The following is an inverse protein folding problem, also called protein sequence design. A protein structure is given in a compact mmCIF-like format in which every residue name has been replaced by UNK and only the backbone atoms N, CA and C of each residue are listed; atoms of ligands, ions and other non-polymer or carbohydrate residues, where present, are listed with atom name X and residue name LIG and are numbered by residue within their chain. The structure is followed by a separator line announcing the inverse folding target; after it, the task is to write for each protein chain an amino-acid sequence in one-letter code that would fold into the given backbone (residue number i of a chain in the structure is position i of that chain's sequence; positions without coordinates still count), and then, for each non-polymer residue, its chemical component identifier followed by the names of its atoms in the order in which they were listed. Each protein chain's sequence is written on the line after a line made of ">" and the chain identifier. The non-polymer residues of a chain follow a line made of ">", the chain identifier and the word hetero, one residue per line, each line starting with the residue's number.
data_IF_570162176100
#
_entry.id   IF_570162176100
#
_cell.length_a   1.000
_cell.length_b   1.000
_cell.length_c   1.000
_cell.angle_alpha   90.00
_cell.angle_beta   90.00
_cell.angle_gamma   90.00
#
_symmetry.space_group_name_H-M   'P 1'
#
loop_
_entity.id
_entity.type
_entity.pdbx_description
1 polymer ?
#
# COMPACT_ATOMS: atom_id res chain seq x y z
N UNK A 1 10.52 -14.15 -29.98
CA UNK A 1 9.39 -13.93 -30.51
C UNK A 1 9.10 -15.67 -30.35
N UNK A 2 7.84 -15.40 -29.38
CA UNK A 2 7.19 -17.03 -29.16
C UNK A 2 6.63 -17.63 -30.54
N UNK A 3 7.11 -18.87 -30.61
CA UNK A 3 6.43 -19.90 -31.32
C UNK A 3 5.08 -19.67 -31.54
N UNK A 4 4.43 -18.88 -32.72
CA UNK A 4 3.20 -18.76 -33.03
C UNK A 4 2.28 -20.33 -32.74
N UNK A 5 2.11 -20.49 -32.24
CA UNK A 5 1.58 -22.29 -31.85
C UNK A 5 0.26 -22.71 -32.05
N UNK A 6 -0.89 -21.18 -31.52
CA UNK A 6 -1.84 -21.49 -31.52
C UNK A 6 -2.61 -21.34 -32.99
N UNK A 7 -3.23 -22.65 -33.15
CA UNK A 7 -3.89 -22.79 -34.57
C UNK A 7 -5.14 -22.08 -34.61
N UNK A 8 -5.04 -21.29 -35.44
CA UNK A 8 -6.14 -20.11 -35.91
C UNK A 8 -7.25 -20.67 -35.41
N UNK A 9 -8.27 -20.20 -34.82
CA UNK A 9 -9.43 -20.67 -34.76
C UNK A 9 -10.44 -19.24 -34.95
N UNK A 10 -11.40 -19.60 -36.19
CA UNK A 10 -12.46 -18.85 -37.08
C UNK A 10 -12.43 -17.84 -35.65
N UNK A 11 -12.31 -16.32 -35.71
CA UNK A 11 -12.33 -15.24 -35.79
C UNK A 11 -13.93 -14.92 -35.24
N UNK A 12 -14.62 -15.40 -34.48
CA UNK A 12 -16.29 -14.08 -34.69
C UNK A 12 -15.56 -12.30 -34.42
N UNK A 13 -16.90 -11.72 -34.98
CA UNK A 13 -16.48 -10.55 -34.49
C UNK A 13 -16.28 -9.81 -33.22
N UNK A 14 -16.06 -9.17 -32.53
CA UNK A 14 -16.48 -8.25 -31.53
C UNK A 14 -17.63 -7.95 -31.04
N UNK A 15 -17.64 -7.45 -30.33
CA UNK A 15 -19.45 -7.47 -29.81
C UNK A 15 -19.29 -5.87 -29.54
N UNK A 16 -20.60 -5.23 -29.47
CA UNK A 16 -21.34 -3.79 -30.10
C UNK A 16 -20.28 -2.81 -29.45
N UNK A 17 -20.23 -2.82 -28.16
CA UNK A 17 -19.51 -1.87 -27.03
C UNK A 17 -17.68 -2.29 -27.29
N UNK A 18 -17.45 -2.91 -28.54
CA UNK A 18 -15.82 -2.65 -28.90
C UNK A 18 -15.32 -2.47 -30.13
N UNK A 19 -14.26 -1.86 -30.35
CA UNK A 19 -14.21 -1.55 -31.48
C UNK A 19 -14.35 -2.79 -32.31
N UNK A 20 -14.60 -2.59 -33.53
CA UNK A 20 -14.59 -3.64 -34.73
C UNK A 20 -12.98 -4.22 -35.03
N UNK A 21 -12.76 -3.07 -35.40
CA UNK A 21 -11.42 -3.25 -36.49
C UNK A 21 -10.28 -2.92 -35.02
N UNK A 22 -8.64 -3.84 -35.38
CA UNK A 22 -7.81 -3.59 -34.48
C UNK A 22 -7.08 -2.38 -34.87
N UNK A 23 -7.26 -1.86 -35.79
CA UNK A 23 -6.73 -0.49 -36.08
C UNK A 23 -7.44 0.62 -35.09
N UNK A 24 -9.13 0.73 -35.50
CA UNK A 24 -10.19 1.39 -34.58
C UNK A 24 -9.37 1.41 -32.67
N UNK A 25 -8.97 0.07 -32.44
CA UNK A 25 -8.81 -0.17 -30.95
C UNK A 25 -7.36 0.24 -31.06
N UNK A 26 -6.68 0.28 -31.55
CA UNK A 26 -5.70 0.60 -31.27
C UNK A 26 -5.09 2.60 -31.30
N UNK A 27 -6.17 3.36 -32.82
CA UNK A 27 -6.12 4.46 -32.04
C UNK A 27 -6.92 4.93 -30.91
N UNK A 28 -7.27 3.86 -30.27
CA UNK A 28 -8.31 4.63 -29.18
C UNK A 28 -7.10 4.71 -28.17
N UNK A 29 -6.50 3.36 -28.42
CA UNK A 29 -5.39 2.90 -27.09
C UNK A 29 -4.17 3.94 -26.93
N UNK A 30 -3.64 4.50 -28.30
CA UNK A 30 -2.76 5.58 -28.73
C UNK A 30 -3.32 7.13 -27.96
N UNK A 31 -4.85 7.69 -28.21
CA UNK A 31 -5.25 8.61 -27.69
C UNK A 31 -5.03 8.72 -26.22
N UNK A 32 -5.29 7.40 -25.51
CA UNK A 32 -5.50 7.26 -24.20
C UNK A 32 -4.33 7.39 -23.61
N UNK A 33 -3.05 6.65 -24.18
CA UNK A 33 -1.65 6.69 -23.48
C UNK A 33 -1.23 8.71 -23.96
N UNK A 34 -1.64 9.40 -24.14
CA UNK A 34 -1.55 10.31 -24.79
C UNK A 34 -1.85 11.47 -23.75
N UNK A 35 -3.35 11.17 -23.46
CA UNK A 35 -4.70 11.90 -22.49
C UNK A 35 -3.86 11.62 -21.21
N UNK A 36 -3.47 10.23 -20.80
CA UNK A 36 -3.12 9.80 -19.31
C UNK A 36 -1.82 10.41 -19.39
N UNK A 37 -0.76 10.26 -20.02
CA UNK A 37 1.18 11.06 -20.03
C UNK A 37 0.60 13.14 -19.64
N UNK A 38 -0.63 13.18 -20.34
CA UNK A 38 -1.09 14.64 -20.07
C UNK A 38 -1.10 15.35 -18.82
N UNK A 39 -2.35 14.68 -18.58
CA UNK A 39 -3.02 15.10 -17.48
C UNK A 39 -2.50 14.38 -16.17
N UNK A 40 -1.36 13.55 -15.89
CA UNK A 40 -0.97 12.55 -15.62
C UNK A 40 -1.70 12.08 -14.25
N UNK A 41 -2.95 11.23 -14.22
CA UNK A 41 -3.21 10.43 -13.81
C UNK A 41 -2.78 9.86 -12.78
N UNK A 42 -3.18 9.88 -11.59
CA UNK A 42 -2.91 8.70 -10.51
C UNK A 42 -3.73 7.46 -9.66
N UNK A 43 -3.90 6.94 -9.99
CA UNK A 43 -4.18 5.50 -9.89
C UNK A 43 -4.36 5.20 -8.08
N UNK A 44 -5.34 4.80 -7.64
CA UNK A 44 -7.06 4.46 -7.72
C UNK A 44 -7.52 5.53 -8.36
N UNK A 45 -8.14 5.69 -9.71
CA UNK A 45 -9.13 6.69 -10.31
C UNK A 45 -10.38 5.97 -9.37
N UNK A 46 -11.07 6.76 -9.01
CA UNK A 46 -12.72 6.43 -8.43
C UNK A 46 -13.54 6.17 -9.44
N UNK A 47 -14.42 5.56 -9.36
CA UNK A 47 -15.58 5.59 -10.86
C UNK A 47 -16.16 6.66 -11.22
N UNK A 48 -16.78 7.65 -10.60
CA UNK A 48 -16.85 8.67 -11.02
C UNK A 48 -15.56 9.68 -12.14
N UNK A 49 -14.44 9.58 -11.16
CA UNK A 49 -13.33 10.48 -12.27
C UNK A 49 -12.92 9.74 -13.25
N UNK A 50 -12.93 8.36 -13.01
CA UNK A 50 -12.56 7.51 -14.38
C UNK A 50 -13.70 7.41 -15.47
N UNK A 51 -14.91 7.90 -15.24
CA UNK A 51 -16.07 8.05 -16.16
C UNK A 51 -15.65 9.15 -16.72
N UNK A 52 -15.59 10.42 -16.08
CA UNK A 52 -15.14 11.70 -17.08
C UNK A 52 -13.65 11.86 -17.34
N UNK A 53 -12.68 10.78 -16.87
CA UNK A 53 -11.65 11.09 -18.30
C UNK A 53 -11.97 10.22 -18.92
N UNK A 54 -12.83 8.99 -18.78
CA UNK A 54 -13.12 8.06 -20.32
C UNK A 54 -14.22 9.07 -20.92
N UNK A 55 -14.90 10.12 -20.42
CA UNK A 55 -15.77 10.81 -21.59
C UNK A 55 -14.78 11.61 -22.34
N UNK A 56 -13.98 12.25 -21.39
CA UNK A 56 -13.05 13.40 -22.25
C UNK A 56 -12.17 12.83 -23.23
N UNK A 57 -12.12 11.43 -22.81
CA UNK A 57 -10.31 10.81 -24.08
C UNK A 57 -11.81 10.40 -25.32
N UNK A 58 -12.40 9.78 -25.06
CA UNK A 58 -13.45 9.51 -26.44
C UNK A 58 -14.43 10.60 -26.98
N UNK A 59 -13.92 12.00 -26.76
CA UNK A 59 -14.58 13.03 -27.21
C UNK A 59 -12.96 13.69 -28.11
N UNK A 60 -12.28 13.15 -27.69
CA UNK A 60 -10.99 13.86 -28.21
C UNK A 60 -10.66 12.82 -29.45
N UNK A 61 -10.69 11.70 -29.51
CA UNK A 61 -10.51 10.74 -30.20
C UNK A 61 -11.46 10.79 -31.10
N UNK A 62 -12.42 11.09 -31.21
CA UNK A 62 -14.12 11.35 -31.84
C UNK A 62 -14.65 9.83 -31.87
N UNK A 63 -14.77 9.13 -31.07
CA UNK A 63 -15.18 8.06 -30.80
C UNK A 63 -16.44 8.05 -30.32
N UNK A 64 -17.40 6.59 -30.62
CA UNK A 64 -18.94 6.82 -30.39
C UNK A 64 -18.90 6.37 -29.20
N UNK A 65 -19.50 6.95 -28.06
CA UNK A 65 -19.92 6.72 -26.62
C UNK A 65 -20.29 5.38 -26.01
N UNK A 66 -21.02 4.56 -26.75
CA UNK A 66 -20.63 2.91 -27.01
C UNK A 66 -19.74 2.32 -26.37
N UNK A 67 -18.28 2.98 -26.79
CA UNK A 67 -17.76 2.25 -26.42
C UNK A 67 -16.60 2.92 -25.12
N UNK A 68 -17.76 3.33 -24.62
CA UNK A 68 -17.36 3.65 -23.05
C UNK A 68 -16.41 2.24 -21.48
N UNK A 69 -17.49 1.91 -21.65
CA UNK A 69 -16.77 0.28 -20.49
C UNK A 69 -15.59 0.14 -21.36
N UNK A 70 -15.16 -0.23 -22.61
CA UNK A 70 -14.00 -0.50 -23.15
C UNK A 70 -12.50 0.42 -22.71
N UNK A 71 -13.15 1.72 -23.27
CA UNK A 71 -12.29 2.75 -23.07
C UNK A 71 -11.82 3.10 -21.72
N UNK A 72 -12.49 2.45 -20.79
CA UNK A 72 -12.59 2.84 -19.26
C UNK A 72 -11.64 2.04 -18.33
N UNK A 73 -11.77 0.65 -18.84
CA UNK A 73 -10.63 -0.63 -18.54
C UNK A 73 -9.12 -0.05 -19.10
N UNK A 74 -9.28 0.73 -20.39
CA UNK A 74 -8.18 0.92 -21.06
C UNK A 74 -7.21 2.22 -20.33
N UNK A 75 -8.29 3.13 -20.49
CA UNK A 75 -7.62 4.35 -18.98
C UNK A 75 -7.12 4.17 -17.98
N UNK A 76 -7.99 3.05 -17.17
CA UNK A 76 -7.83 2.36 -15.78
C UNK A 76 -6.50 1.54 -15.87
N UNK A 77 -6.26 0.96 -16.96
CA UNK A 77 -4.73 0.53 -17.18
C UNK A 77 -3.32 0.94 -17.43
N UNK A 78 -3.81 2.20 -18.29
CA UNK A 78 -2.64 2.89 -18.68
C UNK A 78 -2.15 4.25 -17.57
N UNK A 79 -3.22 4.55 -16.54
CA UNK A 79 -3.11 4.86 -15.06
C UNK A 79 -2.16 3.94 -14.15
N UNK A 80 -2.58 2.83 -14.07
CA UNK A 80 -1.64 2.02 -13.45
C UNK A 80 -0.62 1.29 -14.52
N UNK A 81 -0.09 1.83 -15.46
CA UNK A 81 1.26 1.07 -16.31
C UNK A 81 1.93 1.24 -15.83
N UNK A 82 2.39 1.95 -15.30
CA UNK A 82 4.03 2.64 -14.43
C UNK A 82 4.28 1.77 -13.10
N UNK A 83 3.09 1.41 -12.64
CA UNK A 83 3.07 0.93 -11.00
C UNK A 83 3.46 -0.25 -11.26
N UNK A 84 2.87 -1.44 -12.18
CA UNK A 84 2.87 -2.91 -12.74
C UNK A 84 4.03 -2.55 -12.95
N UNK A 85 4.26 -2.13 -13.76
CA UNK A 85 5.95 -2.51 -14.56
C UNK A 85 7.11 -2.17 -13.20
N UNK A 86 6.94 -1.73 -12.11
CA UNK A 86 7.79 -1.68 -11.18
C UNK A 86 7.45 -2.86 -10.13
N UNK A 87 6.80 -3.24 -10.45
CA UNK A 87 6.14 -4.76 -9.53
C UNK A 87 7.04 -5.80 -9.96
N UNK A 88 7.82 -6.72 -9.18
CA UNK A 88 8.82 -7.87 -9.30
C UNK A 88 7.68 -8.81 -9.76
N UNK A 89 8.09 -9.58 -11.08
CA UNK A 89 7.03 -10.57 -11.72
C UNK A 89 6.59 -11.93 -10.70
N UNK A 90 7.42 -12.23 -9.55
CA UNK A 90 7.20 -13.23 -8.77
C UNK A 90 6.06 -12.59 -7.54
N UNK A 91 6.16 -11.22 -7.59
CA UNK A 91 4.56 -10.76 -6.75
C UNK A 91 3.50 -10.26 -8.01
N UNK A 92 3.29 -10.84 -8.87
CA UNK A 92 2.65 -10.77 -10.22
C UNK A 92 1.40 -12.02 -10.27
N UNK A 93 0.32 -11.95 -10.25
CA UNK A 93 -0.15 -12.99 -10.71
C UNK A 93 -1.52 -12.53 -11.90
N UNK A 94 -1.51 -13.79 -12.87
CA UNK A 94 -2.23 -13.67 -14.40
C UNK A 94 -3.27 -14.48 -14.00
N UNK A 95 -4.29 -13.78 -14.51
CA UNK A 95 -5.67 -14.34 -14.47
C UNK A 95 -6.31 -14.23 -15.50
N UNK A 96 -6.45 -15.91 -15.84
CA UNK A 96 -7.05 -15.97 -17.26
C UNK A 96 -8.26 -16.30 -17.26
N UNK A 97 -9.40 -16.25 -18.04
CA UNK A 97 -10.40 -16.55 -17.65
C UNK A 97 -10.41 -18.18 -18.66
N UNK A 98 -11.51 -18.89 -17.94
CA UNK A 98 -11.44 -20.95 -18.17
C UNK A 98 -11.94 -20.80 -19.93
N UNK A 99 -12.86 -18.95 -20.31
CA UNK A 99 -13.39 -18.69 -21.25
C UNK A 99 -12.91 -19.23 -22.73
N UNK A 100 -11.69 -18.67 -22.63
CA UNK A 100 -10.25 -18.77 -23.52
C UNK A 100 -10.03 -20.28 -23.71
N UNK A 101 -10.43 -21.32 -23.52
CA UNK A 101 -10.10 -23.11 -23.68
C UNK A 101 -10.85 -23.27 -24.80
N UNK A 102 -10.74 -24.79 -25.17
CA UNK A 102 -11.00 -25.61 -26.13
C UNK A 102 -12.18 -25.77 -25.61
N UNK A 103 -13.69 -25.46 -25.48
CA UNK A 103 -14.76 -26.13 -24.69
C UNK A 103 -14.99 -27.93 -25.54
N UNK A 104 -14.53 -28.50 -26.46
CA UNK A 104 -14.85 -29.25 -26.76
C UNK A 104 -13.54 -30.14 -26.61
N UNK A 105 -12.37 -29.89 -26.98
CA UNK A 105 -11.60 -30.86 -26.96
C UNK A 105 -10.73 -30.63 -25.61
N UNK A 106 -10.57 -29.73 -24.65
CA UNK A 106 -9.44 -29.54 -23.35
C UNK A 106 -9.61 -30.41 -22.40
N UNK A 107 -8.71 -30.94 -22.00
CA UNK A 107 -8.99 -32.61 -21.20
C UNK A 107 -8.69 -31.84 -19.73
N UNK A 108 -8.81 -30.59 -19.51
CA UNK A 108 -8.41 -29.99 -18.37
C UNK A 108 -9.29 -29.89 -17.29
N UNK A 109 -8.94 -30.33 -16.11
CA UNK A 109 -9.42 -30.47 -14.92
C UNK A 109 -10.03 -29.61 -13.61
N UNK A 110 -10.77 -29.49 -13.21
CA UNK A 110 -11.44 -28.18 -12.16
C UNK A 110 -11.23 -28.82 -10.89
N UNK A 111 -10.52 -28.00 -9.81
CA UNK A 111 -10.91 -27.96 -8.42
C UNK A 111 -11.67 -26.57 -7.98
N UNK A 112 -11.33 -26.62 -7.14
CA UNK A 112 -12.21 -25.37 -5.69
C UNK A 112 -11.65 -24.06 -6.28
N UNK A 113 -10.48 -24.34 -6.64
CA UNK A 113 -9.84 -22.27 -7.13
C UNK A 113 -10.07 -21.84 -8.86
N UNK A 114 -10.20 -23.35 -9.41
CA UNK A 114 -10.18 -23.20 -11.17
C UNK A 114 -9.95 -24.24 -12.06
N UNK A 115 -9.88 -23.86 -13.36
CA UNK A 115 -8.92 -24.61 -14.43
C UNK A 115 -7.52 -25.24 -14.64
N UNK A 116 -7.56 -26.38 -14.06
CA UNK A 116 -5.88 -27.12 -14.16
C UNK A 116 -5.58 -27.40 -15.42
N UNK A 117 -4.97 -26.45 -16.32
CA UNK A 117 -4.33 -27.05 -17.18
C UNK A 117 -3.50 -28.13 -17.74
N UNK A 118 -3.20 -28.65 -18.77
CA UNK A 118 -2.64 -30.10 -18.44
C UNK A 118 -1.45 -29.70 -19.72
N UNK A 119 -1.37 -28.22 -20.20
CA UNK A 119 -0.57 -28.19 -21.61
C UNK A 119 -0.45 -28.82 -22.73
N UNK A 120 -1.96 -28.78 -23.01
CA UNK A 120 -2.45 -29.86 -24.01
C UNK A 120 -2.60 -28.97 -25.61
N UNK A 121 -1.97 -27.85 -25.58
CA UNK A 121 -1.47 -27.08 -26.94
C UNK A 121 -2.58 -26.22 -27.58
N UNK A 122 -3.61 -26.59 -27.22
CA UNK A 122 -5.08 -26.47 -27.84
C UNK A 122 -5.38 -25.07 -28.12
N UNK A 123 -5.14 -24.12 -26.69
CA UNK A 123 -5.74 -22.71 -26.85
C UNK A 123 -4.38 -21.92 -26.19
N UNK A 124 -4.16 -20.47 -26.09
CA UNK A 124 -3.50 -19.86 -25.44
C UNK A 124 -3.37 -20.03 -24.57
N UNK A 125 -4.58 -20.63 -23.32
CA UNK A 125 -4.11 -20.36 -22.00
C UNK A 125 -2.42 -21.34 -21.54
N UNK A 126 -2.36 -22.19 -22.61
CA UNK A 126 -1.14 -23.01 -21.98
C UNK A 126 -0.18 -22.10 -22.43
N UNK A 127 -0.12 -21.46 -23.57
CA UNK A 127 1.25 -20.56 -23.87
C UNK A 127 1.66 -19.11 -22.98
N UNK A 128 0.36 -18.85 -22.36
CA UNK A 128 0.76 -17.97 -21.66
C UNK A 128 1.04 -18.57 -20.33
N UNK A 129 0.60 -19.37 -20.09
CA UNK A 129 0.54 -20.11 -18.30
C UNK A 129 2.12 -20.16 -18.17
N UNK A 130 2.42 -20.92 -19.34
CA UNK A 130 4.15 -21.06 -19.33
C UNK A 130 4.61 -20.42 -19.47
N UNK A 131 4.66 -19.55 -20.76
CA UNK A 131 5.24 -18.29 -20.03
C UNK A 131 5.23 -17.36 -19.26
N UNK A 132 4.38 -17.41 -18.09
CA UNK A 132 4.07 -16.52 -17.75
C UNK A 132 4.81 -16.98 -15.99
N UNK A 133 4.73 -18.35 -16.42
CA UNK A 133 5.35 -19.15 -14.70
C UNK A 133 6.57 -19.42 -15.08
N UNK A 134 7.30 -19.01 -16.27
CA UNK A 134 8.60 -19.04 -16.32
C UNK A 134 9.62 -17.84 -16.41
N UNK A 135 8.29 -16.89 -16.10
CA UNK A 135 9.27 -14.92 -15.40
C UNK A 135 8.95 -15.23 -14.21
N UNK A 136 7.99 -16.27 -13.16
CA UNK A 136 7.83 -16.21 -11.76
C UNK A 136 6.66 -15.69 -11.71
N UNK A 137 5.06 -15.67 -12.44
CA UNK A 137 3.94 -15.03 -12.17
C UNK A 137 3.59 -16.31 -11.09
N UNK A 138 2.49 -16.33 -10.15
CA UNK A 138 1.46 -17.12 -10.10
C UNK A 138 0.46 -17.02 -11.36
N UNK A 139 0.14 -18.35 -11.24
CA UNK A 139 -1.01 -18.19 -12.66
C UNK A 139 -1.93 -18.62 -12.58
N UNK A 140 -3.47 -18.41 -12.45
CA UNK A 140 -4.77 -19.27 -12.15
C UNK A 140 -5.96 -18.60 -13.34
N UNK A 141 -6.22 -19.78 -13.62
CA UNK A 141 -7.29 -20.10 -14.62
C UNK A 141 -8.62 -20.26 -14.01
N UNK A 142 -9.60 -18.49 -13.38
CA UNK A 142 -10.19 -19.05 -13.08
C UNK A 142 -11.29 -17.57 -13.17
N UNK A 143 -12.62 -17.81 -12.87
CA UNK A 143 -13.93 -16.73 -12.42
C UNK A 143 -14.27 -15.60 -11.64
N UNK A 144 -13.42 -16.67 -10.42
CA UNK A 144 -13.20 -15.91 -8.92
C UNK A 144 -12.94 -15.04 -8.40
N UNK A 145 -13.52 -14.13 -8.27
CA UNK A 145 -12.72 -12.85 -7.03
C UNK A 145 -12.15 -13.40 -5.87
N UNK A 146 -13.17 -14.39 -4.91
CA UNK A 146 -12.29 -14.57 -3.29
C UNK A 146 -10.56 -14.63 -3.38
N UNK A 147 -10.48 -15.91 -4.04
CA UNK A 147 -8.80 -16.24 -4.00
C UNK A 147 -7.55 -15.24 -4.57
N UNK A 148 -8.33 -14.42 -5.61
CA UNK A 148 -7.13 -13.42 -5.56
C UNK A 148 -7.27 -12.28 -4.77
N UNK A 149 -8.55 -12.14 -3.94
CA UNK A 149 -8.49 -11.25 -2.91
C UNK A 149 -7.35 -11.58 -1.60
N UNK A 150 -8.09 -13.18 -1.84
CA UNK A 150 -6.85 -13.48 -0.43
C UNK A 150 -5.73 -13.65 -0.22
N UNK A 151 -5.03 -13.93 -1.89
CA UNK A 151 -3.69 -13.60 -2.32
C UNK A 151 -2.94 -12.49 -2.10
N UNK A 152 -3.94 -11.45 -2.04
CA UNK A 152 -3.30 -9.98 -2.32
C UNK A 152 -3.55 -9.21 -0.97
N UNK A 153 -4.37 -9.74 0.33
CA UNK A 153 -4.74 -9.90 1.53
C UNK A 153 -3.29 -10.52 2.50
N UNK A 154 -2.77 -11.32 1.76
CA UNK A 154 -1.92 -12.33 2.54
C UNK A 154 -0.66 -11.56 2.05
N UNK A 155 -0.29 -10.38 1.05
CA UNK A 155 0.62 -9.89 0.53
C UNK A 155 1.73 -10.57 -0.02
N UNK A 156 1.00 -12.02 -1.16
CA UNK A 156 1.96 -12.64 -1.83
C UNK A 156 1.89 -12.75 -3.22
N UNK A 157 1.02 -11.75 -3.78
CA UNK A 157 0.53 -10.57 -4.74
C UNK A 157 0.43 -9.33 -4.77
N UNK A 158 1.27 -8.66 -5.42
CA UNK A 158 1.14 -6.76 -5.49
C UNK A 158 0.37 -6.61 -6.42
N UNK A 159 0.49 -7.22 -7.56
CA UNK A 159 -0.44 -6.60 -9.19
C UNK A 159 -0.92 -7.79 -9.55
N UNK A 160 -2.25 -7.36 -10.56
CA UNK A 160 -3.09 -7.90 -11.27
C UNK A 160 -2.83 -8.58 -12.91
N UNK A 161 -2.46 -8.90 -13.59
CA UNK A 161 -2.93 -8.71 -15.02
C UNK A 161 -3.56 -9.67 -15.64
N UNK A 162 -4.25 -9.94 -16.13
CA UNK A 162 -5.77 -10.47 -16.45
C UNK A 162 -6.38 -10.29 -17.69
N UNK A 163 -7.36 -10.92 -18.69
CA UNK A 163 -7.94 -10.64 -19.48
C UNK A 163 -9.22 -11.40 -18.85
N UNK A 164 -10.46 -10.63 -19.20
CA UNK A 164 -11.87 -10.50 -18.47
C UNK A 164 -12.96 -10.07 -19.56
N UNK A 165 -14.03 -10.63 -19.79
CA UNK A 165 -15.32 -9.66 -20.36
C UNK A 165 -15.81 -8.12 -19.40
N UNK A 166 -15.84 -7.37 -20.12
CA UNK A 166 -16.68 -6.31 -19.30
C UNK A 166 -17.25 -6.30 -18.22
N UNK A 167 -18.86 -7.40 -18.57
CA UNK A 167 -19.32 -7.14 -17.39
C UNK A 167 -18.99 -8.26 -16.00
N UNK A 168 -18.10 -8.77 -15.95
CA UNK A 168 -16.84 -8.95 -14.74
C UNK A 168 -16.11 -7.94 -14.54
N UNK A 169 -15.26 -7.42 -15.23
CA UNK A 169 -14.14 -6.47 -15.11
C UNK A 169 -15.18 -5.05 -14.08
N UNK A 170 -16.18 -4.48 -14.77
CA UNK A 170 -17.36 -3.81 -14.11
C UNK A 170 -17.62 -4.06 -12.64
N UNK A 171 -17.97 -5.65 -12.80
CA UNK A 171 -18.64 -6.02 -10.77
C UNK A 171 -16.92 -6.21 -10.17
N UNK A 172 -16.04 -5.78 -10.70
CA UNK A 172 -14.57 -6.33 -9.54
C UNK A 172 -14.21 -4.94 -9.39
N UNK A 173 -14.23 -3.78 -10.44
CA UNK A 173 -13.54 -2.50 -10.55
C UNK A 173 -13.80 -1.75 -8.67
N UNK A 174 -14.76 -2.17 -7.93
CA UNK A 174 -14.88 -1.53 -6.76
C UNK A 174 -14.25 -2.07 -6.03
N UNK A 175 -13.95 -3.38 -5.85
CA UNK A 175 -13.07 -4.06 -4.64
C UNK A 175 -11.35 -3.83 -5.41
N UNK A 176 -11.16 -3.50 -6.35
CA UNK A 176 -9.60 -3.47 -7.18
C UNK A 176 -9.62 -1.82 -6.40
N UNK A 177 -10.39 -0.71 -6.27
CA UNK A 177 -10.44 0.26 -6.00
C UNK A 177 -10.28 0.29 -4.40
N UNK A 178 -10.91 -0.20 -3.85
CA UNK A 178 -11.24 -0.45 -2.53
C UNK A 178 -9.33 -0.31 -1.85
N UNK A 179 -9.15 -1.72 -2.32
CA UNK A 179 -8.18 -2.13 -2.38
C UNK A 179 -6.71 -1.40 -3.19
N UNK A 180 -7.12 -0.54 -3.73
CA UNK A 180 -5.71 0.18 -4.09
C UNK A 180 -4.84 -1.14 -5.14
N UNK A 181 -5.50 -1.75 -5.56
CA UNK A 181 -4.70 -3.15 -5.93
C UNK A 181 -4.32 -2.31 -7.67
N UNK A 182 -3.29 -2.59 -7.85
CA UNK A 182 -2.21 -2.48 -9.46
C UNK A 182 -2.95 -3.70 -10.28
N UNK A 183 -3.52 -3.48 -11.40
CA UNK A 183 -3.90 -4.27 -12.58
C UNK A 183 -4.22 -3.34 -13.97
N UNK A 184 -3.84 -4.64 -14.68
CA UNK A 184 -4.14 -4.16 -16.00
C UNK A 184 -4.96 -5.62 -16.52
N UNK A 185 -6.44 -4.86 -17.02
CA UNK A 185 -7.29 -5.88 -17.51
C UNK A 185 -7.26 -5.68 -19.05
N UNK A 186 -7.12 -6.87 -19.75
CA UNK A 186 -7.39 -6.86 -21.21
C UNK A 186 -8.80 -7.44 -21.39
N UNK A 187 -9.71 -6.43 -21.86
CA UNK A 187 -11.31 -6.62 -22.03
C UNK A 187 -11.28 -8.42 -23.40
N UNK A 188 -12.47 -8.51 -22.97
CA UNK A 188 -12.07 -9.51 -23.89
C UNK A 188 -13.09 -9.12 -25.38
N UNK A 189 -12.37 -9.68 -26.45
CA UNK A 189 -13.54 -9.10 -27.54
C UNK A 189 -15.01 -9.40 -27.80
N UNK A 190 -15.14 -10.60 -27.38
CA UNK A 190 -16.61 -11.00 -26.85
C UNK A 190 -16.87 -11.82 -26.32
N UNK A 191 -17.97 -11.45 -25.76
CA UNK A 191 -18.89 -12.64 -24.30
C UNK A 191 -19.13 -13.86 -25.15
N UNK A 192 -19.16 -14.67 -24.12
CA UNK A 192 -19.31 -16.25 -24.37
C UNK A 192 -18.62 -17.13 -23.47
N UNK A 193 -19.21 -18.19 -22.76
CA UNK A 193 -18.40 -18.54 -21.63
C UNK A 193 -17.39 -19.91 -22.16
N UNK A 194 -17.52 -19.83 -23.77
CA UNK A 194 -16.51 -20.57 -24.36
C UNK A 194 -16.60 -20.10 -25.50
N UNK A 195 -14.81 -20.42 -25.78
CA UNK A 195 -14.29 -20.52 -27.04
C UNK A 195 -14.18 -18.86 -27.32
N UNK A 196 -13.75 -17.69 -26.56
CA UNK A 196 -13.44 -16.36 -26.45
C UNK A 196 -12.58 -15.74 -27.42
N UNK A 197 -12.48 -14.58 -27.83
CA UNK A 197 -10.55 -14.11 -27.86
C UNK A 197 -10.55 -13.15 -27.15
N UNK A 198 -9.30 -12.85 -26.76
CA UNK A 198 -8.79 -11.67 -26.59
C UNK A 198 -7.53 -11.01 -27.52
N UNK A 199 -7.34 -10.01 -27.23
CA UNK A 199 -5.92 -9.28 -27.73
C UNK A 199 -4.89 -9.81 -27.22
N UNK A 200 -4.35 -11.17 -27.86
CA UNK A 200 -2.98 -11.46 -27.62
C UNK A 200 -1.80 -10.69 -27.45
N UNK A 201 -1.16 -10.18 -28.52
CA UNK A 201 0.06 -9.11 -28.42
C UNK A 201 -0.14 -7.97 -27.03
N UNK A 202 -1.61 -7.04 -26.66
CA UNK A 202 -1.83 -6.60 -25.68
C UNK A 202 -1.74 -7.34 -24.38
N UNK A 203 -1.86 -8.39 -24.51
CA UNK A 203 -1.84 -9.19 -23.12
C UNK A 203 -0.66 -9.61 -22.82
N UNK A 204 0.24 -9.87 -24.16
CA UNK A 204 1.79 -10.30 -23.83
C UNK A 204 2.45 -8.70 -23.42
N UNK A 205 1.93 -7.79 -23.96
CA UNK A 205 3.36 -6.46 -23.64
C UNK A 205 2.47 -5.92 -22.44
N UNK A 206 1.61 -6.38 -21.52
CA UNK A 206 1.41 -6.31 -20.12
C UNK A 206 2.02 -7.04 -18.94
N UNK A 207 2.17 -8.90 -19.81
CA UNK A 207 2.87 -9.46 -19.03
C UNK A 207 4.36 -9.60 -19.16
N UNK A 208 5.02 -8.80 -19.97
CA UNK A 208 6.61 -8.43 -20.52
C UNK A 208 6.57 -6.86 -19.97
N UNK A 209 5.85 -6.25 -19.61
CA UNK A 209 5.72 -4.74 -18.80
C UNK A 209 6.68 -4.44 -17.69
N UNK A 210 8.08 -4.10 -17.77
CA UNK A 210 8.98 -3.97 -16.90
C UNK A 210 9.56 -2.35 -16.82
N UNK A 211 9.73 -2.14 -15.23
CA UNK A 211 10.57 -0.77 -15.66
C UNK A 211 11.96 -1.50 -14.51
N UNK A 212 13.11 -0.31 -15.37
CA UNK A 212 13.92 -0.37 -14.08
C UNK A 212 14.22 0.13 -12.86
N UNK A 213 13.26 0.95 -12.54
CA UNK A 213 12.81 1.73 -11.13
C UNK A 213 12.47 0.83 -10.96
N UNK A 214 12.71 -0.05 -9.71
CA UNK A 214 11.90 -1.16 -9.01
C UNK A 214 11.19 -0.15 -7.55
N UNK A 215 11.08 0.51 -7.31
CA UNK A 215 10.48 1.75 -6.40
C UNK A 215 8.99 0.90 -5.99
N UNK A 216 8.80 -0.14 -5.41
CA UNK A 216 7.49 -0.73 -4.77
C UNK A 216 6.87 0.31 -3.78
N UNK A 217 5.58 -0.04 -3.93
CA UNK A 217 4.62 0.30 -3.20
C UNK A 217 4.70 -0.11 -1.88
N UNK A 218 5.00 0.80 -1.17
CA UNK A 218 4.95 0.48 0.45
C UNK A 218 3.64 0.10 0.87
N UNK A 219 3.70 -1.17 1.68
CA UNK A 219 2.21 -1.20 2.21
C UNK A 219 2.10 -0.93 3.87
N UNK A 220 2.24 0.33 3.56
CA UNK A 220 1.63 1.29 4.73
C UNK A 220 0.70 0.97 5.75
N UNK A 221 0.22 0.08 5.54
CA UNK A 221 -1.55 -0.88 6.42
C UNK A 221 -0.64 -2.02 7.25
N UNK A 222 0.44 -2.81 6.32
CA UNK A 222 0.52 -3.74 6.99
C UNK A 222 1.37 -3.18 7.91
N UNK A 223 2.64 -2.36 7.69
CA UNK A 223 3.41 -1.58 8.41
C UNK A 223 2.56 -0.83 9.80
N UNK A 224 1.89 -0.56 9.47
CA UNK A 224 0.98 0.66 10.51
C UNK A 224 0.52 -0.97 11.43
N UNK A 225 0.23 -1.51 11.17
CA UNK A 225 -0.09 -2.74 11.87
C UNK A 225 0.95 -3.02 12.71
N UNK A 226 1.84 -3.72 11.62
CA UNK A 226 3.15 -4.20 12.67
C UNK A 226 3.28 -3.25 13.84
N UNK A 227 3.44 -2.20 13.42
CA UNK A 227 3.92 -1.06 14.22
C UNK A 227 3.07 -0.90 15.87
N UNK A 228 1.82 -0.92 15.22
CA UNK A 228 0.72 -1.23 16.55
C UNK A 228 1.10 -2.28 17.64
N UNK A 229 1.07 -3.75 16.57
CA UNK A 229 1.55 -4.78 17.84
C UNK A 229 2.62 -4.79 18.33
N UNK A 230 3.95 -3.72 18.27
CA UNK A 230 4.58 -3.83 18.89
C UNK A 230 4.42 -3.00 20.53
N UNK A 231 3.37 -2.08 20.69
CA UNK A 231 2.68 -1.79 21.47
C UNK A 231 1.24 -2.30 22.48
N UNK A 232 1.73 -3.45 22.06
CA UNK A 232 0.89 -4.46 22.72
C UNK A 232 1.65 -4.37 24.46
N UNK A 233 0.55 -4.89 25.56
CA UNK A 233 0.82 -4.28 27.23
C UNK A 233 2.18 -5.08 27.49
N UNK A 234 2.08 -6.12 26.63
CA UNK A 234 2.92 -7.91 26.65
C UNK A 234 4.51 -7.31 26.47
N UNK A 235 4.11 -6.32 25.80
CA UNK A 235 5.74 -5.79 24.65
C UNK A 235 5.80 -4.75 25.35
N UNK A 236 5.15 -3.91 25.49
CA UNK A 236 5.81 -2.85 26.85
C UNK A 236 6.29 -3.29 28.01
N UNK A 237 5.38 -4.43 28.47
CA UNK A 237 6.19 -4.49 29.89
C UNK A 237 7.48 -5.22 29.83
N UNK A 238 7.87 -6.41 28.68
CA UNK A 238 9.09 -6.41 28.29
C UNK A 238 9.95 -5.26 28.44
N UNK A 239 9.56 -4.08 27.49
CA UNK A 239 10.43 -3.36 26.95
C UNK A 239 11.07 -2.16 27.81
N UNK A 240 9.71 -1.89 28.82
CA UNK A 240 9.42 -0.62 29.87
C UNK A 240 9.56 -0.95 31.57
N UNK A 241 8.93 -1.96 31.91
CA UNK A 241 8.48 -2.82 33.07
C UNK A 241 9.30 -3.85 33.34
N UNK A 242 10.30 -4.67 33.58
CA UNK A 242 10.85 -5.56 33.48
C UNK A 242 10.59 -6.10 35.00
N UNK A 243 10.21 -5.12 35.37
CA UNK A 243 10.81 -5.17 37.72
C UNK A 243 9.11 -5.65 37.88
N UNK A 244 7.93 -4.91 37.17
CA UNK A 244 6.86 -4.53 37.80
C UNK A 244 6.83 -3.47 38.74
N UNK A 245 7.62 -2.66 38.79
CA UNK A 245 7.67 -1.68 40.16
C UNK A 245 6.38 -0.44 40.20
N UNK A 246 6.11 0.01 41.00
CA UNK A 246 5.17 0.93 41.15
C UNK A 246 5.21 1.81 39.85
N UNK A 247 6.18 2.63 39.54
CA UNK A 247 6.60 3.42 38.66
C UNK A 247 6.59 3.01 37.58
N UNK A 248 7.02 1.72 37.29
CA UNK A 248 7.03 1.21 35.70
C UNK A 248 5.61 0.95 35.44
N UNK A 249 4.56 0.10 36.48
CA UNK A 249 3.50 0.15 36.37
C UNK A 249 2.44 0.84 35.38
N UNK A 250 2.93 2.18 36.68
CA UNK A 250 2.25 3.75 35.76
C UNK A 250 2.27 4.05 34.72
N UNK A 251 3.87 4.14 34.36
CA UNK A 251 4.66 3.97 32.94
C UNK A 251 3.81 3.33 32.16
N UNK A 252 4.01 1.86 32.07
CA UNK A 252 3.39 0.86 31.27
C UNK A 252 1.89 1.46 30.51
N UNK A 253 0.99 1.80 32.39
CA UNK A 253 -0.33 1.68 31.62
C UNK A 253 -0.52 2.99 31.15
N UNK A 254 0.37 3.88 31.27
CA UNK A 254 0.37 5.07 30.36
C UNK A 254 0.62 5.25 28.87
N UNK A 255 1.69 4.18 28.53
CA UNK A 255 2.26 3.69 27.42
C UNK A 255 1.29 3.05 26.26
N UNK A 256 0.38 1.81 27.75
CA UNK A 256 -0.38 1.11 26.91
C UNK A 256 -1.78 1.85 26.22
N UNK A 257 -1.98 2.80 26.69
CA UNK A 257 -3.14 3.98 26.38
C UNK A 257 -3.03 4.45 25.40
N UNK A 258 -4.54 4.04 24.32
CA UNK A 258 -4.62 3.92 22.83
C UNK A 258 -4.04 5.83 22.36
N UNK A 259 -3.50 5.43 21.32
CA UNK A 259 -2.76 6.54 20.55
C UNK A 259 -2.77 6.05 18.86
N UNK A 260 -2.91 7.17 17.91
CA UNK A 260 -2.51 6.75 16.47
C UNK A 260 -0.84 6.57 16.56
N UNK A 261 0.02 6.47 17.22
CA UNK A 261 1.59 5.93 17.14
C UNK A 261 1.87 6.50 15.82
N UNK A 262 1.64 7.64 15.60
CA UNK A 262 2.49 8.35 14.21
C UNK A 262 3.96 8.06 14.12
N UNK A 263 4.37 8.85 14.88
CA UNK A 263 5.62 8.96 15.51
C UNK A 263 6.20 8.12 15.21
N UNK A 264 6.17 6.46 15.57
CA UNK A 264 6.59 5.32 15.64
C UNK A 264 6.65 5.05 14.16
N UNK A 265 5.42 4.83 13.68
CA UNK A 265 5.03 4.83 12.53
C UNK A 265 6.13 5.21 11.36
N UNK A 266 6.04 6.72 11.43
CA UNK A 266 7.18 7.86 10.51
C UNK A 266 8.42 7.17 10.87
N UNK A 267 8.99 6.74 11.93
CA UNK A 267 10.23 6.49 12.26
C UNK A 267 10.38 4.76 11.52
N UNK A 268 9.48 3.98 11.27
CA UNK A 268 9.91 3.13 10.54
C UNK A 268 9.46 3.44 8.93
N UNK A 269 8.72 3.79 8.55
CA UNK A 269 8.33 4.30 7.47
C UNK A 269 9.76 4.86 6.59
N UNK A 270 10.30 5.61 7.42
CA UNK A 270 11.56 6.35 7.23
C UNK A 270 12.67 5.31 7.13
N UNK A 271 12.79 4.43 8.10
CA UNK A 271 14.45 3.49 7.90
C UNK A 271 13.72 2.78 6.87
N UNK A 272 12.56 1.88 6.61
CA UNK A 272 12.33 1.10 5.68
C UNK A 272 12.23 1.99 3.96
N UNK A 273 12.28 3.06 4.70
CA UNK A 273 12.15 3.63 2.61
C UNK A 273 13.74 4.17 2.45
N UNK A 274 14.61 4.72 3.39
CA UNK A 274 15.90 4.36 3.16
C UNK A 274 17.52 3.63 3.22
N UNK A 275 16.43 2.32 3.65
CA UNK A 275 17.02 0.97 3.44
C UNK A 275 16.69 0.33 2.66
N UNK A 276 15.89 0.28 2.04
CA UNK A 276 14.94 -0.71 1.25
C UNK A 276 14.56 -2.44 1.83
N UNK A 277 14.44 -1.59 3.13
CA UNK A 277 14.64 -3.36 4.19
C UNK A 277 12.83 -2.83 4.19
N UNK A 278 12.03 -3.52 3.50
CA UNK A 278 10.74 -3.97 3.53
C UNK A 278 10.67 -4.76 4.47
N UNK A 279 11.17 -6.13 4.44
CA UNK A 279 11.01 -7.50 5.06
C UNK A 279 11.28 -7.43 6.88
N UNK A 280 11.86 -5.66 7.25
CA UNK A 280 12.25 -5.78 8.81
C UNK A 280 13.04 -6.80 9.29
N UNK A 281 14.17 -6.86 8.34
CA UNK A 281 15.21 -7.88 8.71
C UNK A 281 15.76 -7.20 10.07
N UNK A 282 15.68 -5.85 10.32
CA UNK A 282 16.27 -5.64 11.76
C UNK A 282 15.04 -5.44 12.84
N UNK A 283 13.78 -6.18 12.79
CA UNK A 283 12.46 -5.72 13.39
C UNK A 283 12.29 -5.48 15.03
N UNK A 284 13.64 -6.78 15.93
CA UNK A 284 13.68 -6.09 17.45
C UNK A 284 14.23 -5.00 17.52
N UNK A 285 15.08 -4.40 16.89
CA UNK A 285 15.96 -2.86 16.79
C UNK A 285 15.34 -1.85 16.58
N UNK A 286 14.33 -1.94 15.57
CA UNK A 286 13.13 -0.93 14.88
C UNK A 286 11.81 -1.02 15.89
N UNK A 287 11.61 -1.91 16.82
CA UNK A 287 10.87 -2.03 18.08
C UNK A 287 11.30 -1.49 19.14
N UNK A 288 12.40 -0.74 19.53
CA UNK A 288 13.24 -0.30 20.48
C UNK A 288 13.31 1.23 20.14
N UNK A 289 13.60 1.34 18.78
CA UNK A 289 13.41 2.77 18.23
C UNK A 289 12.49 3.19 18.27
N UNK A 290 11.06 2.75 17.66
CA UNK A 290 9.77 2.82 18.00
C UNK A 290 9.17 3.03 19.40
N UNK A 291 9.11 2.51 20.50
CA UNK A 291 8.69 2.36 21.43
C UNK A 291 9.87 3.97 22.11
N UNK A 292 10.99 3.83 22.38
CA UNK A 292 12.15 5.27 22.18
C UNK A 292 11.17 5.94 22.22
N UNK A 293 10.62 6.44 20.41
CA UNK A 293 10.13 8.09 20.02
C UNK A 293 8.73 8.12 20.83
N UNK A 294 7.68 6.77 21.28
CA UNK A 294 6.66 7.10 21.78
C UNK A 294 6.92 7.22 23.27
N UNK A 295 8.10 7.14 24.02
CA UNK A 295 8.28 7.31 25.40
C UNK A 295 8.87 8.80 25.59
N UNK A 296 9.27 9.23 24.57
CA UNK A 296 9.73 10.57 24.27
C UNK A 296 8.45 11.94 24.41
N UNK A 297 7.18 11.31 23.19
CA UNK A 297 5.99 11.91 23.20
C UNK A 297 5.36 11.66 24.38
N UNK A 298 5.45 10.77 24.94
CA UNK A 298 4.06 10.18 25.83
C UNK A 298 5.05 11.11 27.13
N UNK A 299 6.31 11.23 26.88
CA UNK A 299 6.90 12.02 28.44
C UNK A 299 6.44 13.66 28.25
N UNK A 300 6.78 13.96 27.25
CA UNK A 300 6.16 15.79 26.99
C UNK A 300 5.15 15.99 27.18
N UNK A 301 4.04 14.51 27.24
CA UNK A 301 2.66 15.23 26.79
C UNK A 301 2.52 14.73 28.73
N UNK A 302 3.16 14.08 29.70
CA UNK A 302 2.73 14.16 30.86
C UNK A 302 3.52 15.13 31.67
N UNK A 303 4.56 15.91 31.00
CA UNK A 303 5.18 17.14 31.31
C UNK A 303 4.28 18.60 31.38
N UNK A 304 3.59 18.33 29.78
CA UNK A 304 2.96 19.17 29.44
C UNK A 304 1.52 19.53 30.28
N UNK A 305 0.78 18.62 30.16
CA UNK A 305 -0.55 18.64 30.81
C UNK A 305 0.03 18.81 32.41
N UNK A 306 1.03 18.79 32.87
CA UNK A 306 1.51 19.31 34.72
C UNK A 306 1.85 20.86 34.54
N UNK A 307 2.15 21.57 33.25
CA UNK A 307 2.46 22.63 33.24
C UNK A 307 1.42 23.67 32.74
N UNK A 308 -0.24 22.93 32.01
CA UNK A 308 -0.84 23.51 31.52
C UNK A 308 -1.90 23.59 32.48
N UNK A 309 -1.93 22.63 33.75
CA UNK A 309 -2.52 22.74 34.67
C UNK A 309 -4.00 21.29 33.87
N UNK A 310 -4.02 20.82 33.29
CA UNK A 310 -5.21 20.25 32.81
C UNK A 310 -5.50 18.49 33.08
N UNK A 311 -6.35 19.41 33.55
CA UNK A 311 -7.30 17.99 34.38
C UNK A 311 -7.70 16.73 33.23
N UNK A 312 -7.74 16.55 32.09
CA UNK A 312 -8.16 15.87 31.22
C UNK A 312 -7.47 15.73 29.76
N UNK A 313 -7.17 14.60 29.05
CA UNK A 313 -7.07 14.79 28.07
C UNK A 313 -7.60 13.81 26.92
N UNK A 314 -7.95 14.22 25.61
CA UNK A 314 -8.90 13.12 24.84
C UNK A 314 -10.36 12.95 25.37
N UNK A 315 -10.44 13.54 26.34
CA UNK A 315 -11.77 12.80 27.22
C UNK A 315 -11.53 11.80 28.43
N UNK A 316 -10.11 11.82 28.42
CA UNK A 316 -9.46 10.91 29.74
C UNK A 316 -9.01 12.23 30.39
N UNK A 317 -8.95 11.38 31.83
CA UNK A 317 -7.86 12.21 33.06
C UNK A 317 -6.12 11.79 32.70
N UNK A 318 -6.04 13.39 33.30
CA UNK A 318 -4.40 13.70 32.65
C UNK A 318 -3.66 12.18 33.60
N UNK A 319 -2.20 12.25 33.89
CA UNK A 319 -1.28 11.10 34.57
C UNK A 319 -1.18 11.73 35.74
N UNK A 320 -1.36 13.38 36.12
CA UNK A 320 -1.31 14.22 37.46
C UNK A 320 -2.58 14.49 37.84
N UNK A 321 -3.76 14.33 37.33
CA UNK A 321 -5.37 14.51 38.13
C UNK A 321 -5.51 13.33 38.73
N UNK A 322 -4.68 12.10 38.06
CA UNK A 322 -5.07 10.69 38.78
C UNK A 322 -4.16 10.01 39.70
N UNK A 323 -3.01 10.65 39.48
CA UNK A 323 -1.59 9.93 40.21
C UNK A 323 -1.19 11.27 41.28
N UNK A 324 -1.70 12.34 40.94
CA UNK A 324 -0.84 13.72 41.55
C UNK A 324 0.11 14.35 41.32
N UNK A 325 0.84 15.85 41.01
CA UNK A 325 2.08 15.66 40.28
C UNK A 325 3.37 15.13 40.41
N UNK A 326 3.69 15.28 41.96
CA UNK A 326 4.74 13.79 41.74
C UNK A 326 5.09 12.95 41.59
N UNK A 327 4.05 11.95 41.27
CA UNK A 327 3.92 11.11 40.70
C UNK A 327 4.07 11.35 39.07
N UNK A 328 3.25 11.78 38.58
CA UNK A 328 3.10 12.21 37.15
C UNK A 328 4.48 12.83 36.46
N UNK A 329 4.92 13.83 37.76
CA UNK A 329 6.53 14.35 37.06
C UNK A 329 7.86 13.06 36.90
N UNK A 330 7.72 12.37 38.47
CA UNK A 330 8.87 11.17 37.92
C UNK A 330 8.69 9.88 37.04
N UNK A 331 6.93 9.79 36.65
CA UNK A 331 6.99 8.76 35.37
C UNK A 331 7.19 9.64 34.27
N UNK A 332 6.91 10.53 33.79
CA UNK A 332 7.81 11.79 32.84
C UNK A 332 8.83 11.44 32.16
N UNK A 333 9.99 11.90 33.55
CA UNK A 333 11.14 11.35 33.68
C UNK A 333 11.68 9.93 33.29
N UNK A 334 10.91 9.00 34.13
CA UNK A 334 11.37 8.00 33.32
C UNK A 334 11.15 7.32 31.85
N UNK A 335 10.50 7.55 31.51
CA UNK A 335 10.14 7.56 30.50
C UNK A 335 11.04 8.50 29.52
N UNK A 336 11.23 9.61 29.64
CA UNK A 336 12.84 9.90 29.23
C UNK A 336 14.49 9.22 29.00
N UNK A 337 14.39 8.48 30.85
CA UNK A 337 15.26 7.55 30.67
C UNK A 337 15.01 6.60 30.05
N UNK A 338 13.88 6.22 29.75
CA UNK A 338 13.55 4.87 28.72
C UNK A 338 13.83 4.81 27.20
N UNK A 339 13.69 6.03 26.47
CA UNK A 339 13.81 6.26 25.72
C UNK A 339 15.13 6.77 25.51
N UNK A 340 16.16 6.95 26.21
CA UNK A 340 17.35 7.01 25.34
C UNK A 340 18.47 5.64 26.26
N UNK A 341 17.87 4.79 26.66
CA UNK A 341 18.20 3.40 26.93
C UNK A 341 18.15 2.66 26.01
N UNK A 342 16.60 2.42 25.77
CA UNK A 342 15.87 1.59 24.46
C UNK A 342 16.76 2.09 22.68
N UNK A 343 17.23 3.15 22.86
CA UNK A 343 18.42 3.57 22.13
C UNK A 343 20.04 3.10 22.01
N UNK A 344 20.23 3.24 23.24
CA UNK A 344 21.74 2.98 23.22
C UNK A 344 21.29 0.85 23.29
N UNK A 345 20.55 0.30 23.43
CA UNK A 345 20.51 -0.79 23.08
C UNK A 345 20.18 -1.52 21.92
N UNK A 346 19.88 -0.66 20.98
CA UNK A 346 19.71 -1.08 19.60
C UNK A 346 20.96 -1.48 19.24
N UNK A 347 21.13 -2.77 18.40
CA UNK A 347 22.16 -3.64 18.19
C UNK A 347 22.94 -3.48 16.57
N UNK A 348 23.66 -1.90 16.80
CA UNK A 348 23.82 -0.99 15.89
C UNK A 348 25.61 -0.78 16.02
N UNK A 349 25.99 -0.81 15.19
CA UNK A 349 27.57 0.08 15.07
C UNK A 349 28.13 0.81 16.00
N UNK A 350 28.63 1.17 17.16
CA UNK A 350 28.68 2.30 17.73
C UNK A 350 28.62 3.41 17.34
N UNK A 351 29.32 3.77 16.04
CA UNK A 351 29.12 5.24 15.25
C UNK A 351 27.49 5.74 15.39
N UNK A 352 26.96 4.32 14.80
CA UNK A 352 25.50 5.28 14.33
C UNK A 352 24.63 5.12 15.28
N UNK A 353 24.97 4.14 16.50
CA UNK A 353 24.18 4.41 18.08
C UNK A 353 24.48 5.56 18.78
N UNK A 354 25.70 6.60 18.54
CA UNK A 354 26.03 7.49 18.84
C UNK A 354 25.13 8.32 18.19
N UNK A 355 24.66 8.79 16.76
CA UNK A 355 24.03 9.34 16.08
C UNK A 355 22.49 9.20 16.33
N UNK A 356 21.88 8.15 16.73
CA UNK A 356 20.85 8.12 17.15
C UNK A 356 20.74 9.04 18.50
N UNK A 357 21.59 8.36 19.37
CA UNK A 357 21.60 9.48 20.81
C UNK A 357 21.68 10.89 20.69
N UNK A 358 22.25 11.48 19.43
CA UNK A 358 22.63 12.97 19.43
C UNK A 358 20.89 13.24 18.83
N UNK A 359 21.00 12.60 17.46
CA UNK A 359 19.42 13.26 17.18
C UNK A 359 18.49 13.35 18.39
N UNK A 360 18.63 12.12 19.35
CA UNK A 360 17.26 12.30 20.15
C UNK A 360 17.27 13.13 21.27
N UNK A 361 18.93 13.67 21.51
CA UNK A 361 19.28 14.65 22.12
C UNK A 361 18.79 15.96 22.09
N UNK A 362 19.23 16.11 20.62
CA UNK A 362 18.88 17.35 19.46
C UNK A 362 17.32 17.74 20.11
N UNK A 363 16.61 16.67 19.56
CA UNK A 363 15.07 17.01 19.72
C UNK A 363 14.37 16.78 20.93
N UNK A 364 15.02 16.49 21.79
CA UNK A 364 14.41 16.94 23.44
C UNK A 364 14.89 18.10 24.00
N UNK A 365 16.32 18.57 23.55
CA UNK A 365 16.85 20.21 23.63
C UNK A 365 15.80 20.92 23.06
N UNK A 366 15.53 20.92 21.75
CA UNK A 366 14.52 21.75 21.00
C UNK A 366 13.38 21.97 21.74
N UNK A 367 12.36 20.84 21.66
CA UNK A 367 11.08 20.85 22.46
C UNK A 367 10.94 21.31 23.80
N UNK A 368 12.48 21.20 24.50
CA UNK A 368 12.38 22.05 26.12
C UNK A 368 12.53 23.22 25.98
N UNK A 369 13.19 24.17 24.60
CA UNK A 369 13.52 25.23 24.38
C UNK A 369 12.24 25.97 23.90
N UNK A 370 11.56 25.29 22.91
CA UNK A 370 10.26 25.90 22.34
C UNK A 370 9.26 25.76 23.37
N UNK A 371 9.10 24.97 24.52
CA UNK A 371 8.39 25.41 25.69
C UNK A 371 8.23 25.97 26.68
N UNK A 372 9.68 25.97 26.58
CA UNK A 372 10.15 26.83 27.82
C UNK A 372 9.75 28.38 27.23
N UNK A 373 9.55 28.63 25.67
CA UNK A 373 9.36 30.12 25.23
C UNK A 373 8.14 30.61 25.22
N UNK A 374 7.15 29.17 25.10
CA UNK A 374 5.53 29.13 25.43
C UNK A 374 5.45 29.59 26.71
N UNK A 375 5.85 29.00 27.77
CA UNK A 375 5.46 29.32 28.95
C UNK A 375 5.90 30.78 29.11
N UNK A 376 7.19 31.28 29.07
CA UNK A 376 7.94 32.63 28.92
C UNK A 376 6.40 33.23 28.65
N UNK A 377 6.09 33.46 27.40
CA UNK A 377 5.51 34.14 26.82
C UNK A 377 4.06 33.94 27.41
N UNK A 378 2.85 33.06 27.85
CA UNK A 378 2.11 32.57 28.45
C UNK A 378 2.29 33.89 30.07
N UNK A 379 3.77 33.76 30.34
CA UNK A 379 3.33 34.65 31.79
C UNK A 379 3.33 36.47 31.53
N UNK A 380 3.88 36.47 30.14
CA UNK A 380 3.66 37.61 29.66
C UNK A 380 3.06 38.36 28.29
N UNK A 381 1.79 38.31 27.82
CA UNK A 381 1.74 37.80 26.46
C UNK A 381 1.53 38.91 25.80
N UNK A 382 2.26 38.55 24.46
CA UNK A 382 2.25 39.84 23.66
C UNK A 382 1.92 39.22 22.24
N UNK A 383 1.78 40.50 21.42
CA UNK A 383 1.71 39.81 19.93
C UNK A 383 3.17 39.38 19.30
N UNK A 384 3.20 38.03 18.35
CA UNK A 384 4.39 37.79 17.93
C UNK A 384 4.01 37.61 16.56
N UNK A 385 5.65 38.32 16.08
CA UNK A 385 5.79 38.01 14.61
C UNK A 385 5.56 36.56 14.04
N UNK A 386 4.74 36.47 12.90
CA UNK A 386 5.14 35.15 12.44
C UNK A 386 6.22 34.33 12.30
N UNK A 387 7.69 34.70 12.07
CA UNK A 387 8.29 34.15 12.36
C UNK A 387 8.44 33.59 13.93
N UNK A 388 8.33 34.86 14.59
CA UNK A 388 8.34 33.98 16.11
C UNK A 388 7.63 32.85 16.65
N UNK A 389 6.22 32.74 15.77
CA UNK A 389 5.11 31.96 16.06
C UNK A 389 5.62 30.56 15.42
N UNK A 390 6.43 30.29 14.31
CA UNK A 390 6.87 29.38 13.54
C UNK A 390 8.45 28.86 14.03
N UNK A 391 9.09 29.54 15.38
CA UNK A 391 9.69 29.36 15.77
C UNK A 391 9.89 28.57 17.46
N UNK A 392 8.87 28.82 17.36
CA UNK A 392 8.06 28.61 18.77
C UNK A 392 7.23 27.47 18.97
N UNK A 393 6.01 27.40 18.37
CA UNK A 393 5.15 26.30 17.68
C UNK A 393 5.10 25.82 16.25
#
# INVERSE_FOLDING_TARGET
>A
MPDNRVTARPQRPPQDNVPQSRHARETLLEAIRAYVGRERLVPPLGLGELRAHTDAVLREAGMESKYADFAAVLVNNEAWRGTVAAIPYEKRLLLLPKCLRDAKDCPASFDDIGLLCEHCGRCAIDDLKSQAEQLGYAVLVAEGSPVVMSLIEAGRIEAVIGASCLSVLERVFPYMEAGAVPGIAIPLLRDGCANTSVDLEWLWEAIYETKEDQTQRFNLDTLHRRVNEWFSREALAEAIAPHAGPTEQVALDWMARAGKRWRPFLAVCAYSALSGDHSLTREADLRKVAIAVECFHKASLVHDDIEDGDSERYGKRTLHAEHGVPIALNVGDLLLGEGYRLLAEVDVPDGQKVRLLRAAAQGHRSLCLGQGSELAWMRSPRSLPVAEVLDIF
#
